data_IF_969205096825
#
_entry.id   IF_969205096825
#
_cell.length_a   1.000
_cell.length_b   1.000
_cell.length_c   1.000
_cell.angle_alpha   90.00
_cell.angle_beta   90.00
_cell.angle_gamma   90.00
#
_symmetry.space_group_name_H-M   'P 1'
#
loop_
_entity.id
_entity.type
_entity.pdbx_description
1 polymer ?
#
# COMPACT_ATOMS: atom_id res chain seq x y z
N UNK A 1 0.77 -64.11 34.65
CA UNK A 1 2.02 -64.45 34.19
C UNK A 1 2.80 -63.27 34.19
N UNK A 2 3.42 -62.77 35.27
CA UNK A 2 5.13 -63.42 35.72
C UNK A 2 6.08 -63.02 34.96
N UNK A 3 6.88 -61.54 34.99
CA UNK A 3 8.00 -61.63 35.30
C UNK A 3 8.56 -59.69 34.81
N UNK A 4 8.92 -59.35 35.61
CA UNK A 4 10.51 -59.10 36.21
C UNK A 4 11.35 -58.41 35.13
N UNK A 5 12.47 -56.75 35.08
CA UNK A 5 12.81 -56.44 36.56
C UNK A 5 13.37 -55.60 36.01
N UNK A 6 13.67 -54.08 37.13
CA UNK A 6 14.63 -53.12 36.63
C UNK A 6 16.05 -53.58 36.50
N UNK A 7 17.28 -52.45 36.52
CA UNK A 7 18.07 -51.74 37.08
C UNK A 7 18.18 -50.80 37.20
N UNK A 8 18.66 -49.90 38.32
CA UNK A 8 19.24 -48.46 38.49
C UNK A 8 20.71 -47.67 37.71
N UNK A 9 20.69 -46.95 38.43
CA UNK A 9 21.90 -45.42 37.95
C UNK A 9 21.17 -44.03 36.49
N UNK A 10 22.07 -43.50 37.95
CA UNK A 10 22.85 -42.25 38.13
C UNK A 10 22.37 -41.13 38.37
N UNK A 11 22.91 -41.00 39.92
CA UNK A 11 22.90 -39.29 40.35
C UNK A 11 23.28 -38.48 39.34
N UNK A 12 22.80 -37.20 38.84
CA UNK A 12 22.83 -36.00 38.95
C UNK A 12 22.54 -34.58 39.47
N UNK A 13 23.04 -34.65 40.55
CA UNK A 13 22.76 -33.11 41.47
C UNK A 13 23.45 -32.19 40.13
N UNK A 14 22.76 -31.42 40.08
CA UNK A 14 23.02 -30.29 39.15
C UNK A 14 22.19 -28.97 39.73
N UNK A 15 22.79 -27.93 40.12
CA UNK A 15 22.29 -26.87 40.79
C UNK A 15 21.09 -26.09 40.21
N UNK A 16 20.20 -26.09 41.20
CA UNK A 16 19.32 -24.86 40.91
C UNK A 16 19.83 -23.37 41.03
N UNK A 17 20.28 -23.27 39.62
CA UNK A 17 21.06 -21.30 39.47
C UNK A 17 19.54 -20.66 39.83
N UNK A 18 19.86 -20.34 41.48
CA UNK A 18 18.72 -19.15 41.15
C UNK A 18 19.17 -18.26 40.24
N UNK A 19 17.90 -18.32 39.09
CA UNK A 19 17.98 -17.17 38.14
C UNK A 19 17.37 -16.40 38.58
N UNK A 20 18.68 -15.27 39.58
CA UNK A 20 18.15 -13.65 39.80
C UNK A 20 16.90 -13.20 39.03
N UNK A 21 16.04 -13.35 39.11
CA UNK A 21 15.00 -12.19 38.48
C UNK A 21 15.31 -10.57 38.60
N UNK A 22 16.27 -10.26 37.67
CA UNK A 22 16.93 -9.26 37.67
C UNK A 22 15.58 -8.58 37.41
N UNK A 23 15.68 -7.05 38.88
CA UNK A 23 14.12 -6.38 38.82
C UNK A 23 14.87 -5.63 37.74
N UNK A 24 13.81 -5.97 36.35
CA UNK A 24 14.26 -5.57 35.14
C UNK A 24 14.20 -3.40 35.32
N UNK A 25 15.03 -3.04 35.27
CA UNK A 25 15.24 -1.96 34.84
C UNK A 25 14.38 -1.58 34.03
N UNK A 26 13.38 -0.86 34.67
CA UNK A 26 12.47 -0.32 33.62
C UNK A 26 13.22 0.89 32.63
N UNK A 27 13.54 0.45 31.67
CA UNK A 27 14.85 1.11 30.46
C UNK A 27 14.25 1.88 30.46
N UNK A 28 14.83 3.25 30.05
CA UNK A 28 14.02 4.28 29.88
C UNK A 28 13.94 4.44 28.35
N UNK A 29 14.17 3.46 27.45
CA UNK A 29 13.19 3.27 26.84
C UNK A 29 11.74 2.31 26.76
N UNK A 30 11.45 2.04 27.46
CA UNK A 30 10.24 1.60 28.10
C UNK A 30 9.37 2.80 28.59
N UNK A 31 9.73 3.68 29.25
CA UNK A 31 9.06 4.65 29.35
C UNK A 31 8.57 5.81 28.19
N UNK A 32 9.49 5.86 27.34
CA UNK A 32 9.70 6.23 26.20
C UNK A 32 8.62 5.85 24.98
N UNK A 33 8.49 4.04 25.31
CA UNK A 33 7.88 3.57 23.39
C UNK A 33 6.42 3.72 24.81
N UNK A 34 6.18 3.72 25.94
CA UNK A 34 4.53 3.97 26.88
C UNK A 34 4.54 5.26 26.66
N UNK A 35 4.96 6.45 26.34
CA UNK A 35 4.43 7.05 26.28
C UNK A 35 4.45 8.08 24.89
N UNK A 36 4.58 7.30 24.08
CA UNK A 36 4.31 7.01 22.59
C UNK A 36 2.92 6.40 21.99
N UNK A 37 2.93 5.33 22.73
CA UNK A 37 2.10 4.35 22.88
C UNK A 37 0.80 4.93 22.95
N UNK A 38 0.65 6.00 24.16
CA UNK A 38 -0.21 6.99 24.77
C UNK A 38 -0.54 7.91 23.99
N UNK A 39 -0.45 8.39 22.88
CA UNK A 39 -0.23 9.72 22.23
C UNK A 39 -1.61 9.29 21.31
N UNK A 40 -2.28 10.06 20.93
CA UNK A 40 -3.58 9.43 19.91
C UNK A 40 -3.07 9.57 18.28
N UNK A 41 -3.70 9.09 17.47
CA UNK A 41 -3.20 8.98 16.04
C UNK A 41 -2.66 10.23 15.59
N UNK A 42 -3.01 11.15 15.54
CA UNK A 42 -3.28 12.48 14.76
C UNK A 42 -1.55 12.86 15.57
N UNK A 43 -1.51 12.80 16.78
CA UNK A 43 0.02 13.22 17.26
C UNK A 43 0.92 12.75 17.20
N UNK A 44 0.85 11.13 17.08
CA UNK A 44 2.04 10.53 16.48
C UNK A 44 1.98 10.98 14.78
N UNK A 45 1.31 11.12 14.19
CA UNK A 45 1.56 11.11 13.12
C UNK A 45 2.24 12.62 12.70
N UNK A 46 1.85 13.21 13.62
CA UNK A 46 2.64 14.54 13.53
C UNK A 46 3.93 14.91 13.94
N UNK A 47 4.40 14.12 15.19
CA UNK A 47 5.87 14.18 15.63
C UNK A 47 6.75 13.48 14.34
N UNK A 48 5.78 11.75 13.62
CA UNK A 48 6.21 11.71 12.48
C UNK A 48 7.13 12.71 11.27
N UNK A 49 5.99 13.26 11.24
CA UNK A 49 5.92 14.14 10.07
C UNK A 49 7.32 15.44 10.19
N UNK A 50 6.83 15.87 11.85
CA UNK A 50 8.17 17.04 12.18
C UNK A 50 9.33 16.14 12.19
N UNK A 51 9.54 14.51 12.62
CA UNK A 51 10.64 14.42 12.74
C UNK A 51 11.25 14.03 10.87
N UNK A 52 10.73 14.13 10.21
CA UNK A 52 10.91 13.62 8.75
C UNK A 52 11.31 14.76 8.22
N UNK A 53 10.54 16.27 8.75
CA UNK A 53 10.42 17.09 7.87
C UNK A 53 9.71 17.55 6.49
N UNK A 54 8.53 16.42 6.87
CA UNK A 54 7.41 16.57 5.48
C UNK A 54 6.55 15.68 6.34
N UNK A 55 5.34 16.66 5.54
CA UNK A 55 3.58 16.58 5.75
C UNK A 55 3.45 15.62 4.95
N UNK A 56 2.25 15.08 5.51
CA UNK A 56 1.38 13.82 4.71
C UNK A 56 0.72 14.55 3.99
N UNK A 57 0.69 14.56 2.87
CA UNK A 57 -0.82 15.42 1.75
C UNK A 57 -1.98 14.19 1.60
N UNK A 58 -1.83 13.03 1.85
CA UNK A 58 -2.86 11.80 1.60
C UNK A 58 -3.86 12.31 1.68
N UNK A 59 -5.06 12.20 0.18
CA UNK A 59 -6.09 12.54 1.36
C UNK A 59 -6.70 10.93 1.68
N UNK A 60 -7.40 11.17 2.52
CA UNK A 60 -8.44 10.05 2.76
C UNK A 60 -9.19 9.30 1.77
N UNK A 61 -8.80 7.89 0.99
CA UNK A 61 -9.71 7.65 0.24
C UNK A 61 -11.00 7.21 1.15
N UNK A 62 -12.36 7.35 0.88
CA UNK A 62 -13.37 6.62 0.87
C UNK A 62 -13.94 5.96 -0.06
N UNK A 63 -14.86 4.70 -0.02
CA UNK A 63 -15.06 4.31 -1.36
C UNK A 63 -16.23 5.11 -1.94
N UNK A 64 -16.59 6.02 -1.46
CA UNK A 64 -18.11 6.71 -2.07
C UNK A 64 -16.62 8.04 -3.14
N UNK A 65 -15.86 8.31 -2.09
CA UNK A 65 -14.68 9.38 -3.03
C UNK A 65 -13.88 8.50 -3.90
N UNK A 66 -13.46 7.38 -4.27
CA UNK A 66 -13.37 6.65 -5.29
C UNK A 66 -14.37 6.25 -6.42
N UNK A 67 -15.42 6.09 -5.88
CA UNK A 67 -16.72 6.15 -6.97
C UNK A 67 -16.78 7.50 -7.97
N UNK A 68 -17.46 8.46 -6.75
CA UNK A 68 -16.81 9.95 -7.34
C UNK A 68 -16.54 9.97 -8.52
N UNK A 69 -14.85 10.29 -8.07
CA UNK A 69 -13.96 10.16 -8.65
C UNK A 69 -13.12 10.06 -9.96
N UNK A 70 -13.87 8.23 -9.74
CA UNK A 70 -13.84 7.43 -11.42
C UNK A 70 -15.04 7.93 -12.15
N UNK A 71 -15.83 8.35 -11.71
CA UNK A 71 -17.42 8.73 -12.70
C UNK A 71 -16.84 10.09 -13.10
N UNK A 72 -16.96 11.00 -12.19
CA UNK A 72 -15.94 12.20 -12.93
C UNK A 72 -14.88 12.71 -13.73
N UNK A 73 -14.11 11.94 -13.52
CA UNK A 73 -12.71 11.03 -14.29
C UNK A 73 -13.13 10.97 -16.02
N UNK A 74 -14.04 9.81 -15.96
CA UNK A 74 -14.53 9.47 -17.11
C UNK A 74 -14.88 10.40 -17.88
N UNK A 75 -15.77 11.32 -17.38
CA UNK A 75 -16.67 12.81 -18.09
C UNK A 75 -15.49 14.07 -18.15
N UNK A 76 -14.48 14.03 -17.36
CA UNK A 76 -13.24 14.71 -18.04
C UNK A 76 -12.63 13.87 -19.10
N UNK A 77 -12.26 12.96 -19.14
CA UNK A 77 -11.75 12.23 -20.06
C UNK A 77 -12.53 12.37 -21.79
N UNK A 78 -14.19 12.49 -21.44
CA UNK A 78 -14.58 12.39 -22.84
C UNK A 78 -14.67 13.93 -23.04
N UNK A 79 -13.94 14.74 -22.00
CA UNK A 79 -14.10 16.13 -22.70
C UNK A 79 -12.95 16.70 -23.26
N UNK A 80 -11.93 15.93 -23.55
CA UNK A 80 -10.39 15.94 -24.17
C UNK A 80 -10.82 15.32 -25.58
N UNK A 81 -11.00 16.19 -26.27
CA UNK A 81 -10.78 15.85 -28.00
C UNK A 81 -9.76 15.23 -28.31
N UNK A 82 -8.56 15.42 -27.86
CA UNK A 82 -7.46 14.75 -28.54
C UNK A 82 -7.05 13.92 -27.69
N UNK A 83 -7.16 12.23 -27.99
CA UNK A 83 -6.27 11.42 -27.14
C UNK A 83 -5.93 10.14 -27.92
N UNK A 84 -4.75 10.27 -28.75
CA UNK A 84 -4.58 9.49 -29.88
C UNK A 84 -4.41 7.99 -29.14
N UNK A 85 -3.13 7.93 -27.91
CA UNK A 85 -3.27 6.81 -27.36
C UNK A 85 -3.97 5.91 -26.70
N UNK A 86 -5.41 6.71 -26.43
CA UNK A 86 -6.33 6.49 -25.78
C UNK A 86 -7.54 5.99 -27.13
N UNK A 87 -7.86 6.67 -27.72
CA UNK A 87 -8.33 6.23 -29.16
C UNK A 87 -8.07 5.07 -29.68
N UNK A 88 -6.70 4.87 -29.66
CA UNK A 88 -5.88 3.85 -30.49
C UNK A 88 -6.50 2.52 -30.01
N UNK A 89 -6.61 2.61 -28.61
CA UNK A 89 -6.57 1.58 -28.18
C UNK A 89 -7.96 1.12 -27.56
N UNK A 90 -9.08 2.03 -27.83
CA UNK A 90 -10.33 1.92 -27.78
C UNK A 90 -10.52 1.27 -29.40
N UNK A 91 -10.17 1.42 -30.43
CA UNK A 91 -10.48 1.29 -32.03
C UNK A 91 -10.52 -0.68 -31.52
N UNK A 92 -8.93 -0.80 -31.15
CA UNK A 92 -8.09 -2.26 -30.90
C UNK A 92 -9.01 -3.13 -30.03
N UNK A 93 -9.75 -2.20 -28.95
CA UNK A 93 -11.03 -3.36 -28.28
C UNK A 93 -12.02 -3.81 -28.98
N UNK A 94 -12.25 -2.59 -29.76
CA UNK A 94 -13.83 -2.91 -30.64
C UNK A 94 -13.65 -3.77 -32.17
N UNK A 95 -12.54 -3.82 -32.07
CA UNK A 95 -11.53 -4.86 -33.58
C UNK A 95 -11.73 -6.34 -32.61
N UNK A 96 -10.91 -6.72 -31.44
CA UNK A 96 -11.22 -7.86 -30.99
C UNK A 96 -12.08 -8.51 -29.82
N UNK A 97 -13.00 -9.13 -30.40
CA UNK A 97 -14.18 -9.38 -29.54
C UNK A 97 -13.89 -10.58 -29.01
N UNK A 98 -13.21 -10.95 -28.48
CA UNK A 98 -12.27 -11.81 -28.04
C UNK A 98 -11.07 -12.33 -26.69
N UNK A 99 -10.76 -11.21 -26.86
CA UNK A 99 -9.40 -11.02 -25.50
C UNK A 99 -9.74 -9.88 -24.85
N UNK A 100 -10.98 -10.08 -23.84
CA UNK A 100 -10.11 -10.78 -22.19
C UNK A 100 -9.45 -9.31 -21.58
N UNK A 101 -10.00 -8.79 -20.67
CA UNK A 101 -8.74 -8.27 -20.12
C UNK A 101 -8.03 -7.14 -20.04
N UNK A 102 -7.36 -7.24 -20.82
CA UNK A 102 -6.08 -6.72 -20.80
C UNK A 102 -5.73 -5.37 -21.35
N UNK A 103 -6.68 -4.37 -21.42
CA UNK A 103 -6.65 -3.28 -21.60
C UNK A 103 -6.50 -1.82 -20.68
N UNK A 104 -5.31 -2.71 -20.37
CA UNK A 104 -5.04 -1.59 -18.59
C UNK A 104 -5.28 -0.36 -18.39
N UNK A 105 -4.94 0.53 -19.57
CA UNK A 105 -5.66 1.82 -19.62
C UNK A 105 -7.44 2.24 -19.49
N UNK A 106 -8.36 1.06 -19.57
CA UNK A 106 -9.17 1.28 -18.95
C UNK A 106 -9.83 0.59 -17.55
N UNK A 107 -8.75 -0.27 -16.80
CA UNK A 107 -9.05 -1.13 -15.79
C UNK A 107 -9.60 0.75 -14.65
N UNK A 108 -9.91 0.01 -13.72
CA UNK A 108 -10.55 1.34 -12.66
C UNK A 108 -9.01 1.44 -11.89
N UNK A 109 -8.07 0.34 -11.19
CA UNK A 109 -6.77 0.45 -10.71
C UNK A 109 -5.61 1.30 -11.12
N UNK A 110 -6.02 1.19 -12.23
CA UNK A 110 -5.35 2.55 -13.70
C UNK A 110 -5.59 3.66 -13.58
N UNK A 111 -6.58 4.14 -13.57
CA UNK A 111 -7.25 5.49 -13.54
C UNK A 111 -6.87 6.00 -12.04
N UNK A 112 -6.96 5.29 -10.99
CA UNK A 112 -7.16 5.64 -9.78
C UNK A 112 -5.76 5.98 -9.85
N UNK A 113 -4.07 5.33 -10.19
CA UNK A 113 -2.97 6.08 -9.93
C UNK A 113 -3.14 7.18 -10.38
N UNK A 114 -3.86 8.03 -11.65
CA UNK A 114 -3.61 9.00 -11.80
C UNK A 114 -4.69 10.10 -11.01
N UNK A 115 -5.98 9.34 -10.57
CA UNK A 115 -6.76 10.37 -9.46
C UNK A 115 -5.71 10.58 -8.27
N UNK A 116 -4.73 9.42 -7.47
CA UNK A 116 -4.31 9.16 -6.32
C UNK A 116 -2.54 10.41 -6.53
N UNK A 117 -2.30 10.66 -7.83
CA UNK A 117 -0.87 11.54 -8.28
C UNK A 117 -1.38 13.03 -8.24
N UNK A 118 -2.81 13.64 -8.39
CA UNK A 118 -3.73 14.32 -8.17
C UNK A 118 -4.85 14.44 -7.26
N UNK A 119 -4.59 13.97 -6.09
CA UNK A 119 -5.04 14.18 -4.92
C UNK A 119 -6.73 14.08 -5.28
N UNK A 120 -7.16 13.70 -6.06
CA UNK A 120 -8.50 12.89 -6.41
C UNK A 120 -8.87 14.18 -7.37
N UNK A 121 -8.16 15.26 -7.85
CA UNK A 121 -8.66 16.49 -8.60
C UNK A 121 -9.14 15.79 -9.90
N UNK A 122 -10.63 15.04 -10.63
CA UNK A 122 -10.54 14.44 -11.85
C UNK A 122 -10.10 15.20 -13.28
N UNK A 123 -10.09 16.38 -13.52
CA UNK A 123 -9.35 17.38 -14.31
C UNK A 123 -8.29 17.34 -14.38
N UNK A 124 -7.42 17.89 -13.60
CA UNK A 124 -6.18 17.73 -13.38
C UNK A 124 -5.37 15.91 -14.08
N UNK A 125 -6.46 15.00 -13.00
CA UNK A 125 -6.25 13.74 -13.30
C UNK A 125 -6.23 13.23 -14.82
N UNK A 126 -7.19 13.25 -15.80
CA UNK A 126 -7.70 13.12 -16.89
C UNK A 126 -6.85 13.90 -17.95
N UNK A 127 -6.01 15.03 -17.40
CA UNK A 127 -5.30 15.89 -18.71
C UNK A 127 -3.86 15.11 -18.45
N UNK A 128 -3.25 14.91 -17.30
CA UNK A 128 -1.83 13.70 -17.22
C UNK A 128 -2.47 12.14 -17.51
N UNK A 129 -3.72 12.00 -17.71
CA UNK A 129 -3.93 10.77 -18.73
C UNK A 129 -3.30 10.93 -19.96
N UNK A 130 -3.87 11.62 -20.50
CA UNK A 130 -3.97 11.72 -22.17
C UNK A 130 -2.31 12.53 -22.68
N UNK A 131 -1.69 12.94 -21.35
CA UNK A 131 -0.81 13.96 -21.62
C UNK A 131 0.29 12.78 -21.61
N UNK A 132 0.20 11.52 -20.67
CA UNK A 132 1.44 10.46 -19.86
C UNK A 132 0.84 9.80 -21.35
N UNK A 133 -0.39 9.47 -21.69
CA UNK A 133 -0.54 8.23 -22.76
C UNK A 133 -0.56 8.90 -24.52
N UNK A 134 -0.03 9.98 -24.55
CA UNK A 134 0.41 10.52 -25.77
C UNK A 134 1.42 10.54 -25.84
N UNK A 135 2.76 10.56 -24.83
CA UNK A 135 4.31 10.41 -25.10
C UNK A 135 4.64 9.15 -25.34
N UNK A 136 4.73 8.27 -24.57
CA UNK A 136 5.30 7.07 -24.73
C UNK A 136 5.21 5.62 -24.30
N UNK A 137 3.51 5.68 -24.01
CA UNK A 137 3.25 4.18 -23.61
C UNK A 137 2.70 2.98 -24.40
N UNK A 138 3.62 2.76 -25.52
CA UNK A 138 3.45 1.29 -26.33
C UNK A 138 5.03 1.10 -26.42
N UNK A 139 5.56 0.94 -25.39
CA UNK A 139 6.73 -0.65 -25.20
C UNK A 139 6.85 -0.44 -23.79
N UNK A 140 6.68 -1.55 -23.44
CA UNK A 140 7.60 -1.90 -21.72
C UNK A 140 6.10 -2.01 -20.42
N UNK A 141 5.44 -2.88 -20.91
CA UNK A 141 4.58 -3.70 -20.27
C UNK A 141 5.69 -4.55 -19.95
N UNK A 142 6.21 -3.97 -18.79
CA UNK A 142 6.99 -5.30 -17.84
C UNK A 142 6.98 -4.49 -16.34
N UNK A 143 6.45 -4.99 -15.02
CA UNK A 143 7.25 -5.17 -13.58
C UNK A 143 8.02 -3.83 -13.03
N UNK A 144 7.41 -2.93 -12.19
CA UNK A 144 7.89 -2.86 -11.13
C UNK A 144 7.00 -1.41 -10.31
N UNK A 145 5.54 -1.42 -10.31
CA UNK A 145 4.63 -0.13 -9.86
C UNK A 145 4.24 -0.90 -8.72
N UNK A 146 4.76 -1.77 -7.30
CA UNK A 146 4.32 -2.34 -6.28
C UNK A 146 4.74 -2.03 -5.14
N UNK A 147 5.56 -0.83 -5.16
CA UNK A 147 6.64 -0.35 -3.82
C UNK A 147 6.74 1.30 -3.94
N UNK A 148 5.42 1.74 -3.28
CA UNK A 148 5.52 3.35 -3.23
C UNK A 148 4.26 3.64 -2.71
N UNK A 149 3.21 2.94 -1.82
CA UNK A 149 2.39 3.91 -1.36
C UNK A 149 1.84 3.12 -0.06
#
# INVERSE_FOLDING_TARGET
MKRQAQPDHQKGSENLESIDIIPTATSDDDMFSTALMKLSFTDRSAIEEELHGVSCMAVKETPELIEDALRCFDVELHKIDHKPGYDRAQEILMENSAVDTTFWLARKEFKLRFLRCEFFDPQKAAARFVSTNGCHIVTEADAEFTVLL
#
